data_IF_409681118498
#
_entry.id   IF_409681118498
#
_cell.length_a   1.000
_cell.length_b   1.000
_cell.length_c   1.000
_cell.angle_alpha   90.00
_cell.angle_beta   90.00
_cell.angle_gamma   90.00
#
_symmetry.space_group_name_H-M   'P 1'
#
loop_
_entity.id
_entity.type
_entity.pdbx_description
1 polymer ?
#
# COMPACT_ATOMS: atom_id res chain seq x y z
N UNK A 1 36.35 19.73 9.48
CA UNK A 1 37.09 18.58 9.40
C UNK A 1 35.73 17.53 9.99
N UNK A 2 35.71 16.75 8.73
CA UNK A 2 34.39 15.95 8.25
C UNK A 2 33.73 15.22 9.62
N UNK A 3 32.43 15.90 9.57
CA UNK A 3 31.79 15.05 10.33
C UNK A 3 30.87 14.07 9.92
N UNK A 4 31.47 12.94 10.45
CA UNK A 4 30.71 11.65 9.59
C UNK A 4 29.13 11.35 10.51
N UNK A 5 28.37 11.91 9.22
CA UNK A 5 26.85 11.69 9.64
C UNK A 5 27.14 9.92 8.85
N UNK A 6 27.14 9.19 10.12
CA UNK A 6 26.84 7.44 9.70
C UNK A 6 25.22 7.68 9.59
N UNK A 7 25.27 6.97 8.50
CA UNK A 7 24.04 6.94 7.76
C UNK A 7 23.88 5.66 8.54
N UNK A 8 23.34 5.58 9.31
CA UNK A 8 22.70 3.71 9.71
C UNK A 8 21.16 3.62 8.76
N UNK A 9 21.46 3.40 7.62
CA UNK A 9 20.79 2.43 6.97
C UNK A 9 19.84 1.83 7.46
N UNK A 10 19.35 1.88 8.86
CA UNK A 10 18.27 1.02 9.15
C UNK A 10 17.32 0.11 8.72
N UNK A 11 18.32 -0.77 8.11
CA UNK A 11 17.23 -1.97 7.24
C UNK A 11 16.14 -2.15 8.38
N UNK A 12 14.90 -2.16 7.03
CA UNK A 12 13.28 -2.47 7.96
C UNK A 12 14.05 -3.88 8.87
N UNK A 13 13.12 -4.25 9.67
CA UNK A 13 13.05 -5.29 10.73
C UNK A 13 12.85 -6.43 9.68
N UNK A 14 13.30 -7.71 10.01
CA UNK A 14 13.02 -8.89 9.03
C UNK A 14 11.50 -9.59 9.17
N UNK A 15 10.80 -8.80 10.77
CA UNK A 15 9.94 -9.50 10.58
C UNK A 15 9.00 -7.81 11.09
N UNK A 16 7.56 -7.96 10.75
CA UNK A 16 6.81 -6.57 10.61
C UNK A 16 6.72 -6.88 12.39
N UNK A 17 6.87 -5.86 13.41
CA UNK A 17 6.35 -5.92 14.67
C UNK A 17 4.29 -5.94 14.99
N UNK A 18 4.16 -6.86 15.93
CA UNK A 18 2.77 -7.44 15.75
C UNK A 18 2.58 -7.08 17.07
N UNK A 19 1.17 -6.56 17.10
CA UNK A 19 0.20 -6.16 18.33
C UNK A 19 -0.79 -7.22 18.24
N UNK A 20 -1.40 -7.38 19.92
CA UNK A 20 -2.90 -8.09 19.87
C UNK A 20 -3.40 -6.77 20.44
N UNK A 21 -4.82 -6.56 19.94
CA UNK A 21 -5.63 -5.64 20.30
C UNK A 21 -6.95 -6.31 20.56
N UNK A 22 -7.77 -5.74 21.63
CA UNK A 22 -9.23 -6.29 21.48
C UNK A 22 -10.09 -5.25 21.12
N UNK A 23 -11.12 -5.79 19.83
CA UNK A 23 -11.71 -4.36 18.93
C UNK A 23 -13.55 -4.94 19.18
N UNK A 24 -14.61 -4.19 19.34
CA UNK A 24 -15.51 -4.70 18.84
C UNK A 24 -16.25 -4.19 17.52
N UNK A 25 -16.47 -5.36 16.61
CA UNK A 25 -16.42 -5.32 15.08
C UNK A 25 -17.77 -5.60 14.73
N UNK A 26 -18.63 -5.19 13.80
CA UNK A 26 -19.68 -5.84 12.93
C UNK A 26 -19.69 -6.69 12.39
N UNK A 27 -20.41 -7.78 12.93
CA UNK A 27 -20.05 -8.88 12.15
C UNK A 27 -20.40 -9.58 10.63
N UNK A 28 -21.84 -8.30 10.35
CA UNK A 28 -22.20 -8.80 8.97
C UNK A 28 -21.09 -8.16 8.53
N UNK A 29 -20.90 -6.87 8.45
CA UNK A 29 -19.40 -6.34 7.83
C UNK A 29 -18.15 -6.85 7.20
N UNK A 30 -17.41 -8.00 8.72
CA UNK A 30 -16.65 -8.64 8.64
C UNK A 30 -17.33 -9.80 7.33
N UNK A 31 -18.45 -10.36 7.58
CA UNK A 31 -18.72 -11.77 7.00
C UNK A 31 -18.65 -11.04 5.33
N UNK A 32 -18.99 -10.39 4.86
CA UNK A 32 -19.17 -9.45 3.64
C UNK A 32 -17.86 -9.42 3.26
N UNK A 33 -16.71 -8.83 3.97
CA UNK A 33 -15.58 -8.92 3.80
C UNK A 33 -14.68 -9.88 3.53
N UNK A 34 -15.06 -11.01 4.13
CA UNK A 34 -14.79 -12.21 4.07
C UNK A 34 -15.10 -13.02 2.77
N UNK A 35 -16.18 -12.70 2.15
CA UNK A 35 -17.28 -13.05 0.81
C UNK A 35 -16.10 -12.76 -0.18
N UNK A 36 -15.99 -11.25 -0.23
CA UNK A 36 -16.14 -10.38 -1.38
C UNK A 36 -14.16 -10.88 -1.23
N UNK A 37 -13.61 -10.69 -0.15
CA UNK A 37 -11.63 -11.29 -0.31
C UNK A 37 -11.35 -12.40 -0.18
N UNK A 38 -12.17 -13.27 0.10
CA UNK A 38 -11.85 -14.88 0.09
C UNK A 38 -10.93 -15.03 1.55
N UNK A 39 -10.80 -14.22 2.23
CA UNK A 39 -9.83 -14.18 3.78
C UNK A 39 -11.00 -15.24 4.62
N UNK A 40 -10.14 -16.02 5.11
CA UNK A 40 -11.02 -16.74 6.35
C UNK A 40 -10.95 -16.03 7.91
N UNK A 41 -9.86 -15.34 8.22
CA UNK A 41 -9.45 -15.07 9.81
C UNK A 41 -10.40 -13.18 9.47
N UNK A 42 -11.11 -13.32 11.01
CA UNK A 42 -11.23 -11.79 10.94
C UNK A 42 -9.93 -10.83 11.23
N UNK A 43 -9.07 -10.96 11.92
CA UNK A 43 -7.43 -10.10 11.93
C UNK A 43 -7.00 -10.13 10.36
N UNK A 44 -7.36 -11.06 9.49
CA UNK A 44 -6.16 -11.36 8.27
C UNK A 44 -7.19 -10.22 7.78
N UNK A 45 -8.73 -9.83 7.61
CA UNK A 45 -9.35 -8.94 6.65
C UNK A 45 -9.36 -7.11 7.34
N UNK A 46 -9.00 -7.45 8.76
CA UNK A 46 -8.51 -6.23 9.49
C UNK A 46 -7.24 -5.74 9.13
N UNK A 47 -6.42 -6.74 8.69
CA UNK A 47 -4.84 -6.44 8.13
C UNK A 47 -5.08 -6.43 7.01
N UNK A 48 -5.76 -6.56 6.05
CA UNK A 48 -5.74 -6.21 4.53
C UNK A 48 -6.42 -5.15 4.06
N UNK A 49 -7.44 -5.12 5.11
CA UNK A 49 -8.22 -3.56 5.01
C UNK A 49 -7.70 -1.96 6.00
N UNK A 50 -6.00 -2.43 6.10
CA UNK A 50 -5.51 -1.29 6.80
C UNK A 50 -4.67 -1.02 5.54
N UNK A 51 -4.02 -1.79 5.15
CA UNK A 51 -2.99 -2.25 4.07
C UNK A 51 -3.57 -1.20 2.80
N UNK A 52 -4.92 -2.02 2.05
CA UNK A 52 -5.84 -1.22 1.29
C UNK A 52 -5.69 0.46 1.60
N UNK A 53 -6.25 0.63 3.00
CA UNK A 53 -6.50 2.20 3.46
C UNK A 53 -4.98 2.73 3.17
N UNK A 54 -3.62 2.13 3.41
CA UNK A 54 -2.65 3.01 3.24
C UNK A 54 -2.19 3.25 1.77
N UNK A 55 -2.22 2.11 1.07
CA UNK A 55 -1.86 1.90 -0.31
C UNK A 55 -2.70 2.45 -1.27
N UNK A 56 -4.15 3.44 -0.74
CA UNK A 56 -4.66 4.68 -1.27
C UNK A 56 -4.60 5.46 -1.29
N UNK A 57 -4.39 5.84 0.03
CA UNK A 57 -3.98 7.08 0.59
C UNK A 57 -2.86 7.45 -0.29
N UNK A 58 -1.89 6.73 -0.59
CA UNK A 58 -0.48 6.67 -0.86
C UNK A 58 -0.52 6.85 -2.86
N UNK A 59 -1.96 6.29 -3.30
CA UNK A 59 -2.04 6.47 -4.63
C UNK A 59 -2.77 8.31 -4.76
N UNK A 60 -3.59 8.18 -3.66
CA UNK A 60 -3.66 9.56 -4.10
C UNK A 60 -3.07 10.56 -4.20
N UNK A 61 -1.69 10.56 -2.65
CA UNK A 61 -0.71 11.85 -2.73
C UNK A 61 0.02 11.40 -4.78
N UNK A 62 -0.29 10.36 -5.67
CA UNK A 62 0.18 10.25 -6.82
C UNK A 62 -0.35 11.47 -7.69
N UNK A 63 -1.69 11.64 -6.90
CA UNK A 63 -2.40 12.84 -7.90
C UNK A 63 -1.84 14.21 -7.57
N UNK A 64 -0.90 14.41 -6.83
CA UNK A 64 -0.64 15.48 -5.75
C UNK A 64 0.52 15.95 -6.92
N UNK A 65 1.18 14.90 -7.86
CA UNK A 65 2.18 15.28 -9.30
C UNK A 65 1.82 15.38 -10.32
N UNK A 66 0.15 15.41 -10.36
CA UNK A 66 -0.35 15.86 -11.82
C UNK A 66 -0.14 17.12 -12.04
N UNK A 67 0.82 17.31 -13.01
CA UNK A 67 1.36 18.88 -13.28
C UNK A 67 1.92 19.43 -12.43
N UNK A 68 2.78 18.90 -12.23
CA UNK A 68 4.74 19.11 -11.36
C UNK A 68 5.57 18.31 -12.02
N UNK A 69 4.98 16.90 -12.29
CA UNK A 69 6.26 16.18 -13.19
C UNK A 69 5.90 16.38 -14.65
N UNK A 70 7.01 16.96 -15.26
CA UNK A 70 7.27 16.74 -16.92
C UNK A 70 7.39 15.03 -17.37
N UNK A 71 6.42 14.82 -18.11
CA UNK A 71 5.97 13.79 -18.77
C UNK A 71 7.03 13.09 -20.05
N UNK A 72 8.41 13.18 -20.36
CA UNK A 72 8.59 13.18 -21.55
C UNK A 72 9.03 11.87 -21.87
N UNK A 73 7.92 11.23 -22.72
CA UNK A 73 7.26 10.05 -23.44
C UNK A 73 6.86 10.02 -25.19
N UNK A 74 6.84 9.54 -25.42
CA UNK A 74 6.06 9.08 -26.98
C UNK A 74 5.02 8.25 -26.64
N UNK A 75 4.11 8.88 -26.73
CA UNK A 75 2.61 7.60 -26.53
C UNK A 75 2.30 6.52 -27.72
N UNK A 76 2.73 7.29 -28.89
CA UNK A 76 2.87 6.51 -30.24
C UNK A 76 3.82 5.28 -29.77
N UNK A 77 4.67 5.31 -29.44
CA UNK A 77 6.11 4.23 -28.86
C UNK A 77 4.81 3.30 -27.59
N UNK A 78 4.51 3.78 -26.86
CA UNK A 78 4.11 3.00 -25.84
C UNK A 78 3.03 1.74 -26.05
N UNK A 79 2.19 2.56 -27.12
CA UNK A 79 0.80 1.97 -27.46
C UNK A 79 1.13 0.97 -28.57
N UNK A 80 1.97 1.13 -29.52
CA UNK A 80 2.46 0.35 -31.08
C UNK A 80 2.71 -1.60 -30.19
N UNK A 81 2.67 -1.52 -28.99
CA UNK A 81 3.27 -3.16 -28.61
C UNK A 81 2.30 -3.57 -27.86
N UNK A 82 0.85 -3.27 -27.73
CA UNK A 82 -0.02 -3.98 -27.56
C UNK A 82 -1.10 -4.56 -28.90
N UNK A 83 -0.48 -6.30 -28.70
CA UNK A 83 -1.02 -7.20 -29.92
C UNK A 83 -2.53 -7.26 -28.62
N UNK A 84 -3.28 -7.36 -29.21
CA UNK A 84 -4.63 -8.49 -28.81
C UNK A 84 -4.60 -9.81 -29.04
#
# INVERSE_FOLDING_TARGET
>A
MKKQISSTHTEPPEEPETSRTNIVMETQLVNAAQEITGIKTKAGVVHYALKEVVRRSNMKELLSLHGKVDWDGDLNITRKNREF
#
